data_IF_041489286489
#
_entry.id   IF_041489286489
#
_cell.length_a   1.000
_cell.length_b   1.000
_cell.length_c   1.000
_cell.angle_alpha   90.00
_cell.angle_beta   90.00
_cell.angle_gamma   90.00
#
_symmetry.space_group_name_H-M   'P 1'
#
loop_
_entity.id
_entity.type
_entity.pdbx_description
1 polymer ?
#
# COMPACT_ATOMS: atom_id res chain seq x y z
N UNK A 1 6.64 54.49 59.06
CA UNK A 1 6.05 54.37 57.87
C UNK A 1 5.70 52.56 58.47
N UNK A 2 4.73 51.85 58.58
CA UNK A 2 4.40 50.63 58.50
C UNK A 2 3.56 49.94 57.60
N UNK A 3 4.66 48.64 57.12
CA UNK A 3 4.32 48.07 55.48
C UNK A 3 3.15 47.31 55.42
N UNK A 4 2.36 47.85 54.06
CA UNK A 4 0.86 47.28 53.92
C UNK A 4 1.38 45.77 53.37
N UNK A 5 0.53 44.70 53.90
CA UNK A 5 0.59 43.42 53.96
C UNK A 5 -1.15 43.28 53.47
N UNK A 6 -0.96 42.84 52.07
CA UNK A 6 -2.25 42.00 51.50
C UNK A 6 -1.95 40.97 50.57
N UNK A 7 -2.32 40.38 50.40
CA UNK A 7 -3.19 39.45 49.58
C UNK A 7 -2.94 38.70 47.98
N UNK A 8 -1.67 37.28 48.23
CA UNK A 8 -1.63 36.93 47.46
C UNK A 8 -2.40 35.69 47.45
N UNK A 9 -4.05 35.40 47.46
CA UNK A 9 -4.46 34.04 47.11
C UNK A 9 -4.10 33.38 46.63
N UNK A 10 -2.86 32.29 46.34
CA UNK A 10 -2.69 31.15 45.23
C UNK A 10 -3.50 30.38 44.86
N UNK A 11 -4.98 30.64 44.64
CA UNK A 11 -5.85 29.79 43.80
C UNK A 11 -5.35 28.58 43.33
N UNK A 12 -5.45 27.27 43.89
CA UNK A 12 -5.27 26.26 42.89
C UNK A 12 -5.02 26.26 42.14
N UNK A 13 -4.01 25.33 41.19
CA UNK A 13 -3.64 25.47 39.74
C UNK A 13 -3.30 23.96 39.84
N UNK A 14 -4.28 23.29 40.01
CA UNK A 14 -4.21 21.83 39.77
C UNK A 14 -4.13 22.01 38.01
N UNK A 15 -2.49 21.88 37.79
CA UNK A 15 -2.48 22.01 36.66
C UNK A 15 -2.43 20.34 35.91
N UNK A 16 -3.60 19.95 35.40
CA UNK A 16 -4.28 19.07 34.69
C UNK A 16 -2.89 17.64 34.12
N UNK A 17 -3.41 16.71 34.56
CA UNK A 17 -3.09 15.29 33.67
C UNK A 17 -3.03 15.69 32.72
N UNK A 18 -1.83 15.86 32.12
CA UNK A 18 -1.51 15.93 30.18
C UNK A 18 -1.34 14.35 30.40
N UNK A 19 -2.17 13.79 30.32
CA UNK A 19 -2.43 12.17 30.01
C UNK A 19 -1.26 12.20 28.90
N UNK A 20 0.38 11.83 29.01
CA UNK A 20 1.03 11.62 28.05
C UNK A 20 0.52 10.19 27.00
N UNK A 21 -0.01 11.44 25.93
CA UNK A 21 0.05 11.17 25.11
C UNK A 21 1.40 10.25 24.45
N UNK A 22 1.28 8.66 24.47
CA UNK A 22 2.19 8.21 24.13
C UNK A 22 2.44 8.28 22.81
N UNK A 23 3.37 8.94 22.39
CA UNK A 23 3.18 9.23 20.89
C UNK A 23 4.17 7.90 20.56
N UNK A 24 3.54 7.05 19.72
CA UNK A 24 3.90 6.14 19.25
C UNK A 24 5.44 6.18 18.08
N UNK A 25 6.29 5.50 18.06
CA UNK A 25 7.15 5.60 16.96
C UNK A 25 6.73 5.93 15.99
N UNK A 26 7.92 6.38 14.81
CA UNK A 26 7.41 6.42 13.46
C UNK A 26 7.42 5.19 12.78
N UNK A 27 6.26 4.94 12.07
CA UNK A 27 6.44 3.85 11.31
C UNK A 27 7.21 4.38 9.70
N UNK A 28 8.30 2.99 9.63
CA UNK A 28 9.14 3.49 8.52
C UNK A 28 8.85 2.22 7.86
N UNK A 29 8.14 2.02 6.10
CA UNK A 29 7.93 1.12 5.75
C UNK A 29 9.06 0.97 4.17
N UNK A 30 10.18 -0.06 5.12
CA UNK A 30 11.26 0.08 4.49
C UNK A 30 11.36 -0.68 2.77
N UNK A 31 10.80 -1.75 2.86
CA UNK A 31 10.52 -2.28 1.23
C UNK A 31 9.11 -3.19 1.38
N UNK A 32 8.67 -2.91 -0.93
CA UNK A 32 8.02 -3.73 -1.13
C UNK A 32 9.00 -5.00 -1.48
N UNK A 33 8.68 -6.07 -1.07
CA UNK A 33 10.10 -7.12 -1.04
C UNK A 33 9.33 -7.99 -2.26
N UNK A 34 8.55 -8.39 -2.40
CA UNK A 34 7.66 -8.71 -3.79
C UNK A 34 6.64 -8.83 -3.94
N UNK A 35 5.55 -9.72 -4.75
CA UNK A 35 4.35 -10.17 -5.03
C UNK A 35 4.45 -11.67 -5.41
N UNK A 36 3.13 -12.06 -4.52
CA UNK A 36 2.84 -13.41 -5.77
C UNK A 36 1.32 -12.89 -6.21
N UNK A 37 0.53 -13.74 -7.02
CA UNK A 37 -0.72 -14.06 -7.15
C UNK A 37 -0.81 -15.32 -7.51
N UNK A 38 -2.66 -15.94 -7.42
CA UNK A 38 -2.67 -16.74 -7.51
C UNK A 38 -3.05 -17.45 -9.35
N UNK A 39 -2.57 -16.25 -9.91
CA UNK A 39 -1.98 -16.51 -11.38
C UNK A 39 -0.96 -16.29 -11.87
N UNK A 40 -0.40 -17.49 -12.81
CA UNK A 40 1.33 -17.33 -13.07
C UNK A 40 1.05 -17.37 -14.95
N UNK A 41 2.19 -16.92 -16.08
CA UNK A 41 2.51 -17.10 -17.07
C UNK A 41 4.25 -17.71 -17.17
N UNK A 42 4.32 -18.22 -18.04
CA UNK A 42 5.63 -18.15 -18.81
C UNK A 42 6.01 -17.03 -19.52
N UNK A 43 6.73 -16.25 -18.81
CA UNK A 43 7.07 -14.84 -20.12
C UNK A 43 7.98 -15.04 -21.11
N UNK A 44 8.50 -14.18 -22.23
CA UNK A 44 9.18 -14.60 -23.20
C UNK A 44 10.73 -14.88 -22.90
N UNK A 45 11.25 -15.03 -21.66
CA UNK A 45 12.23 -15.63 -21.39
C UNK A 45 12.43 -17.06 -20.83
N UNK A 46 11.22 -17.77 -20.88
CA UNK A 46 10.97 -18.93 -20.17
C UNK A 46 10.72 -19.12 -18.57
N UNK A 47 10.37 -18.28 -18.12
CA UNK A 47 10.40 -17.66 -16.56
C UNK A 47 9.08 -17.54 -16.35
N UNK A 48 8.68 -18.43 -15.56
CA UNK A 48 7.88 -17.86 -14.32
C UNK A 48 7.39 -16.48 -14.07
N UNK A 49 6.13 -15.92 -14.46
CA UNK A 49 5.93 -14.44 -13.42
C UNK A 49 4.47 -14.26 -13.27
N UNK A 50 4.03 -13.71 -12.20
CA UNK A 50 3.11 -13.66 -11.52
C UNK A 50 2.44 -12.54 -12.07
N UNK A 51 0.87 -12.70 -12.44
CA UNK A 51 0.03 -11.55 -13.52
C UNK A 51 -0.89 -11.11 -12.54
N UNK A 52 -1.81 -10.35 -13.53
CA UNK A 52 -3.16 -10.21 -12.86
C UNK A 52 -3.85 -10.63 -14.32
N UNK A 53 -4.93 -10.89 -13.94
CA UNK A 53 -6.14 -11.40 -15.28
C UNK A 53 -7.00 -10.18 -15.20
N UNK A 54 -7.24 -9.94 -16.19
CA UNK A 54 -8.34 -9.17 -16.53
C UNK A 54 -9.35 -9.33 -16.75
N UNK A 55 -9.85 -10.76 -16.93
CA UNK A 55 -10.76 -10.82 -17.51
C UNK A 55 -11.64 -11.93 -16.20
N UNK A 56 -10.57 -12.20 -14.78
CA UNK A 56 -11.50 -12.87 -13.77
C UNK A 56 -10.66 -12.41 -12.59
N UNK A 57 -11.06 -13.20 -11.52
CA UNK A 57 -10.55 -12.52 -9.90
C UNK A 57 -9.18 -13.13 -9.89
N UNK A 58 -8.09 -12.17 -9.34
CA UNK A 58 -6.83 -11.73 -9.33
C UNK A 58 -6.90 -11.56 -7.87
N UNK A 59 -6.13 -12.78 -7.13
CA UNK A 59 -5.57 -12.26 -5.74
C UNK A 59 -4.10 -11.97 -5.55
N UNK A 60 -3.58 -10.91 -4.98
CA UNK A 60 -2.16 -10.42 -5.06
C UNK A 60 -1.85 -10.22 -3.59
N UNK A 61 -0.70 -11.01 -3.24
CA UNK A 61 -0.42 -11.16 -2.13
C UNK A 61 1.02 -10.33 -1.84
N UNK A 62 0.82 -9.14 -1.45
CA UNK A 62 2.39 -8.56 -1.24
C UNK A 62 3.15 -8.52 0.28
N UNK A 63 4.85 -9.08 0.00
CA UNK A 63 5.44 -9.02 1.06
C UNK A 63 6.08 -7.47 1.22
N UNK A 64 5.93 -6.81 2.52
CA UNK A 64 6.14 -5.74 2.84
C UNK A 64 7.21 -5.80 4.15
N UNK A 65 8.38 -5.00 4.23
CA UNK A 65 8.84 -5.08 5.39
C UNK A 65 8.70 -3.34 5.94
N UNK A 66 9.10 -3.17 7.48
CA UNK A 66 8.94 -1.92 8.33
C UNK A 66 9.64 -2.09 9.46
N UNK A 67 9.44 -0.36 9.96
CA UNK A 67 10.46 -0.73 11.18
C UNK A 67 9.38 0.05 11.44
N UNK A 68 9.12 0.49 13.26
CA UNK A 68 8.24 1.06 14.04
C UNK A 68 6.59 0.14 14.25
N UNK A 69 5.64 -0.03 15.11
CA UNK A 69 4.76 0.23 15.28
C UNK A 69 3.87 0.48 14.24
N UNK A 70 3.64 -0.54 13.17
CA UNK A 70 2.29 -0.19 12.22
C UNK A 70 1.17 -0.67 12.73
N UNK A 71 0.15 -0.03 12.46
CA UNK A 71 -1.47 -0.33 12.62
C UNK A 71 -2.32 0.15 11.55
N UNK A 72 -1.90 0.66 10.30
CA UNK A 72 -2.50 0.36 8.98
C UNK A 72 -1.88 -0.27 7.89
N UNK A 73 -2.50 -0.19 6.96
CA UNK A 73 -1.30 -0.12 5.91
C UNK A 73 -2.14 -0.20 4.65
N UNK A 74 -2.26 0.76 3.68
CA UNK A 74 -2.93 1.33 2.67
C UNK A 74 -1.67 0.62 1.24
N UNK A 75 -2.67 -0.10 0.26
CA UNK A 75 -1.94 0.11 -1.14
C UNK A 75 -2.68 0.14 -2.20
N UNK A 76 -1.76 1.50 -2.80
CA UNK A 76 -2.31 2.10 -4.04
C UNK A 76 -1.90 1.53 -5.41
N UNK A 77 -2.43 1.22 -6.20
CA UNK A 77 -2.55 0.50 -7.21
C UNK A 77 -2.40 1.26 -8.41
N UNK A 78 -1.70 1.57 -9.36
CA UNK A 78 -2.15 2.50 -10.66
C UNK A 78 -1.23 1.61 -11.61
N UNK A 79 -2.11 2.17 -12.71
CA UNK A 79 -1.37 2.21 -13.96
C UNK A 79 -0.41 2.66 -14.59
N UNK A 80 0.17 3.94 -13.56
CA UNK A 80 1.58 4.91 -14.03
C UNK A 80 2.33 4.50 -12.76
N UNK A 81 3.60 4.19 -13.08
CA UNK A 81 4.60 4.42 -11.81
C UNK A 81 4.92 5.66 -11.35
N UNK A 82 4.61 6.00 -10.13
CA UNK A 82 5.41 7.28 -9.23
C UNK A 82 4.05 8.17 -9.28
N UNK A 83 2.93 8.49 -10.28
CA UNK A 83 1.53 9.25 -9.75
C UNK A 83 0.76 8.69 -9.56
N UNK A 84 -0.03 9.39 -8.99
CA UNK A 84 -1.53 8.97 -8.51
C UNK A 84 -2.47 9.25 -9.45
N UNK A 85 -2.94 8.56 -10.01
CA UNK A 85 -3.83 8.97 -11.06
C UNK A 85 -5.01 8.96 -10.40
N UNK A 86 -6.18 9.72 -10.67
CA UNK A 86 -8.01 9.31 -10.15
C UNK A 86 -7.74 8.26 -10.56
N UNK A 87 -7.77 7.44 -11.49
CA UNK A 87 -8.05 6.21 -11.93
C UNK A 87 -7.90 5.25 -11.25
N UNK A 88 -6.61 5.19 -10.36
CA UNK A 88 -5.83 4.53 -9.56
C UNK A 88 -7.10 3.77 -8.44
N UNK A 89 -6.34 2.86 -7.81
CA UNK A 89 -7.24 2.17 -7.23
C UNK A 89 -6.72 1.87 -5.15
N UNK A 90 -7.28 2.52 -4.59
CA UNK A 90 -7.11 2.38 -3.37
C UNK A 90 -7.74 0.73 -2.36
N UNK A 91 -6.22 0.23 -1.54
CA UNK A 91 -6.85 -0.67 -1.20
C UNK A 91 -6.73 -0.57 0.57
N UNK A 92 -7.12 -1.02 1.69
CA UNK A 92 -6.68 -0.47 2.50
C UNK A 92 -7.08 -1.71 3.96
N UNK A 93 -5.98 -1.91 4.37
CA UNK A 93 -6.17 -3.25 5.66
C UNK A 93 -7.46 -2.76 6.88
N UNK A 94 -7.82 -1.25 6.51
CA UNK A 94 -8.23 -0.96 7.40
C UNK A 94 -6.97 -0.58 8.63
N UNK A 95 -7.78 0.05 10.25
CA UNK A 95 -6.83 -0.20 11.40
C UNK A 95 -6.97 -1.40 12.19
N UNK A 96 -5.53 -1.62 12.97
CA UNK A 96 -5.11 -2.99 13.14
C UNK A 96 -4.79 -2.75 14.52
N UNK A 97 -4.47 -3.92 15.11
CA UNK A 97 -3.26 -3.63 16.62
C UNK A 97 -2.19 -2.92 16.51
N UNK A 98 -1.28 -2.53 16.89
CA UNK A 98 0.07 -2.14 16.23
C UNK A 98 0.89 -3.24 16.37
N UNK A 99 1.47 -3.35 14.95
CA UNK A 99 2.49 -4.83 15.02
C UNK A 99 3.95 -4.14 14.66
N UNK A 100 4.81 -4.57 15.62
CA UNK A 100 6.15 -4.64 15.03
C UNK A 100 6.84 -6.02 14.79
N UNK A 101 6.17 -6.78 14.34
CA UNK A 101 6.97 -7.57 13.32
C UNK A 101 8.16 -7.83 12.77
N UNK A 102 7.98 -6.50 12.22
CA UNK A 102 8.50 -5.86 10.99
C UNK A 102 8.82 -6.13 9.93
N UNK A 103 7.83 -7.53 9.19
CA UNK A 103 7.54 -8.04 7.85
C UNK A 103 6.32 -8.98 8.04
N UNK A 104 5.38 -8.78 6.82
CA UNK A 104 4.01 -9.34 6.94
C UNK A 104 3.71 -9.75 5.41
N UNK A 105 2.64 -10.28 4.85
CA UNK A 105 2.22 -10.51 3.71
C UNK A 105 1.02 -9.71 3.67
N UNK A 106 0.51 -8.85 2.89
CA UNK A 106 -0.71 -8.26 2.75
C UNK A 106 -1.40 -8.78 1.48
N UNK A 107 -2.91 -9.10 1.64
CA UNK A 107 -3.16 -9.98 0.09
C UNK A 107 -4.45 -8.91 -0.27
N UNK A 108 -4.50 -8.75 -1.31
CA UNK A 108 -5.57 -8.05 -2.38
C UNK A 108 -6.63 -8.51 -3.19
N UNK A 109 -7.80 -8.84 -3.47
CA UNK A 109 -8.36 -9.22 -4.49
C UNK A 109 -9.19 -7.57 -5.98
N UNK A 110 -8.63 -8.26 -7.17
CA UNK A 110 -9.03 -7.61 -8.11
C UNK A 110 -10.09 -8.09 -8.84
N UNK A 111 -11.46 -7.94 -9.17
CA UNK A 111 -12.26 -8.61 -10.24
C UNK A 111 -11.83 -8.30 -11.51
N UNK A 112 -12.65 -8.94 -12.27
CA UNK A 112 -12.53 -8.87 -13.52
C UNK A 112 -12.45 -6.82 -13.82
N UNK A 113 -11.53 -6.53 -14.86
CA UNK A 113 -11.60 -5.15 -15.03
C UNK A 113 -11.39 -3.89 -14.04
N UNK A 114 -11.03 -4.71 -12.88
CA UNK A 114 -10.49 -3.81 -12.03
C UNK A 114 -8.62 -3.21 -11.80
N UNK A 115 -8.18 -3.55 -12.24
CA UNK A 115 -6.82 -3.65 -12.34
C UNK A 115 -6.42 -2.01 -13.43
N UNK A 116 -5.77 -1.23 -12.82
CA UNK A 116 -5.67 -0.06 -13.20
C UNK A 116 -4.37 -0.13 -14.00
N UNK A 117 -4.29 0.42 -15.80
CA UNK A 117 -3.66 -0.14 -16.50
C UNK A 117 -2.70 1.24 -17.25
N UNK A 118 -1.01 0.77 -17.33
CA UNK A 118 -0.30 1.78 -18.57
C UNK A 118 -0.91 0.73 -19.88
N UNK A 119 -1.72 1.32 -20.69
CA UNK A 119 -1.35 0.89 -21.83
C UNK A 119 -0.17 1.60 -22.68
N UNK A 120 0.95 0.42 -22.96
CA UNK A 120 1.77 0.85 -24.17
C UNK A 120 1.11 1.60 -25.26
N UNK A 121 1.39 3.01 -25.64
CA UNK A 121 0.48 3.15 -26.67
C UNK A 121 1.20 2.50 -27.85
N UNK A 122 -0.08 1.89 -28.91
CA UNK A 122 0.11 1.59 -29.98
C UNK A 122 0.04 -0.26 -29.39
N UNK A 123 -1.42 -0.76 -29.72
CA UNK A 123 -2.12 -1.94 -29.67
C UNK A 123 -1.63 -2.86 -30.97
N UNK A 124 -0.62 -3.23 -31.43
CA UNK A 124 -0.21 -3.90 -32.56
C UNK A 124 -1.41 -5.08 -32.50
N UNK A 125 -2.17 -5.00 -33.15
CA UNK A 125 -2.72 -6.62 -33.74
C UNK A 125 -1.85 -7.57 -34.35
N UNK A 126 -1.61 -8.66 -33.61
CA UNK A 126 -0.88 -9.84 -34.16
C UNK A 126 -1.66 -11.02 -34.11
N UNK A 127 -1.75 -11.53 -35.17
CA UNK A 127 -2.23 -12.63 -35.89
C UNK A 127 -2.92 -13.52 -34.71
N UNK A 128 -3.81 -13.81 -34.95
CA UNK A 128 -4.58 -15.01 -33.97
C UNK A 128 -3.42 -16.07 -33.65
N UNK A 129 -3.09 -16.24 -32.99
CA UNK A 129 -2.59 -17.12 -31.70
C UNK A 129 -2.89 -17.01 -30.39
N UNK A 130 -3.93 -17.99 -29.47
CA UNK A 130 -4.09 -18.02 -28.28
C UNK A 130 -3.19 -17.74 -27.20
N UNK A 131 -2.77 -16.62 -27.05
CA UNK A 131 -1.69 -16.27 -26.51
C UNK A 131 -2.64 -15.17 -25.80
N UNK A 132 -2.05 -14.94 -24.50
CA UNK A 132 -2.93 -13.90 -24.09
C UNK A 132 -1.86 -12.57 -24.22
N UNK A 133 -3.10 -11.74 -24.48
CA UNK A 133 -2.59 -10.45 -24.98
C UNK A 133 -2.45 -9.75 -23.65
N UNK A 134 -1.08 -8.79 -23.77
CA UNK A 134 -0.84 -7.85 -22.67
C UNK A 134 -1.66 -6.57 -22.66
N UNK A 135 -2.69 -6.47 -21.95
CA UNK A 135 -3.18 -5.27 -21.54
C UNK A 135 -2.22 -3.87 -21.00
N UNK A 136 -1.36 -3.98 -19.93
CA UNK A 136 -0.77 -2.86 -19.08
C UNK A 136 0.17 -3.62 -18.20
N UNK A 137 0.74 -2.94 -17.63
CA UNK A 137 1.09 -3.25 -16.03
C UNK A 137 0.77 -2.25 -14.66
N UNK A 138 0.28 -2.88 -13.60
CA UNK A 138 -0.13 -2.34 -12.55
C UNK A 138 1.09 -1.72 -11.66
N UNK A 139 1.29 -0.64 -11.15
CA UNK A 139 2.28 -0.40 -10.09
C UNK A 139 1.69 -0.03 -8.90
N UNK A 140 2.40 -0.91 -8.11
CA UNK A 140 1.94 -0.32 -6.82
C UNK A 140 3.28 0.77 -5.55
N UNK A 141 2.13 1.78 -4.61
CA UNK A 141 2.97 2.07 -3.51
C UNK A 141 2.13 1.82 -2.83
N UNK A 142 2.53 1.59 -1.55
CA UNK A 142 2.32 1.08 -0.10
C UNK A 142 2.87 2.14 0.63
N UNK A 143 1.62 2.90 1.75
CA UNK A 143 1.21 3.90 2.46
C UNK A 143 1.33 3.30 3.84
N UNK A 144 2.24 2.88 5.18
CA UNK A 144 2.10 2.58 5.98
C UNK A 144 1.58 3.23 7.14
N UNK A 145 0.65 3.45 8.34
CA UNK A 145 0.69 4.09 8.98
C UNK A 145 1.08 3.74 10.67
N UNK A 146 1.75 4.56 11.72
CA UNK A 146 1.75 4.11 13.33
C UNK A 146 0.09 4.50 13.55
N UNK A 147 -0.15 4.61 15.09
CA UNK A 147 -1.37 4.76 15.99
C UNK A 147 -1.79 5.91 15.73
N UNK A 148 -0.61 6.99 15.55
CA UNK A 148 -1.31 8.33 15.98
C UNK A 148 -1.60 8.53 14.39
N UNK A 149 -1.34 8.27 13.42
CA UNK A 149 -1.88 8.48 12.20
C UNK A 149 -0.51 9.53 11.17
N UNK A 150 0.94 9.22 11.89
CA UNK A 150 2.23 9.46 11.01
C UNK A 150 2.38 8.08 10.04
N UNK A 151 2.50 8.70 8.57
CA UNK A 151 2.60 8.10 7.28
C UNK A 151 4.02 8.04 6.93
N UNK A 152 4.32 6.90 6.54
CA UNK A 152 5.50 6.59 5.41
C UNK A 152 5.49 5.55 4.09
N UNK A 153 6.04 6.02 2.99
CA UNK A 153 5.66 5.35 2.00
C UNK A 153 6.58 4.99 1.04
N UNK A 154 6.66 3.92 0.35
CA UNK A 154 7.09 3.17 -0.48
C UNK A 154 6.52 2.56 -1.56
N UNK A 155 7.40 2.87 -2.98
CA UNK A 155 7.22 2.31 -4.11
C UNK A 155 7.53 0.99 -4.35
N UNK A 156 6.82 0.20 -5.02
CA UNK A 156 7.24 -1.41 -5.21
C UNK A 156 7.85 -1.10 -6.43
N UNK A 157 9.36 -1.82 -6.26
CA UNK A 157 10.62 -1.93 -7.24
C UNK A 157 9.82 -2.33 -9.01
N UNK A 158 8.50 -2.90 -8.97
CA UNK A 158 8.63 -3.45 -10.28
C UNK A 158 6.93 -3.83 -10.40
N UNK A 159 6.69 -3.18 -11.78
CA UNK A 159 5.09 -3.27 -11.61
C UNK A 159 4.14 -4.81 -12.43
N UNK A 160 3.07 -5.51 -11.72
CA UNK A 160 2.86 -6.29 -11.99
C UNK A 160 1.92 -6.72 -13.41
N UNK A 161 2.49 -7.18 -14.20
CA UNK A 161 1.69 -6.99 -15.85
C UNK A 161 0.03 -7.52 -15.75
N UNK A 162 -0.26 -7.21 -16.61
CA UNK A 162 -2.06 -7.65 -16.42
C UNK A 162 -1.67 -8.08 -18.09
N UNK A 163 -2.93 -8.97 -18.04
CA UNK A 163 -3.50 -9.87 -19.15
C UNK A 163 -4.44 -10.19 -19.60
N UNK A 164 -5.63 -10.40 -20.51
CA UNK A 164 -6.63 -11.44 -20.95
C UNK A 164 -5.94 -12.94 -20.55
N UNK A 165 -6.57 -13.32 -19.31
CA UNK A 165 -6.01 -14.91 -19.50
C UNK A 165 -6.81 -15.93 -20.08
N UNK A 166 -7.97 -15.78 -20.58
CA UNK A 166 -8.54 -16.59 -21.40
C UNK A 166 -9.00 -18.05 -21.08
N UNK A 167 -8.33 -18.89 -21.70
CA UNK A 167 -8.37 -19.97 -21.27
C UNK A 167 -7.01 -20.91 -20.89
N UNK A 168 -6.04 -19.36 -20.27
CA UNK A 168 -4.59 -20.03 -18.99
C UNK A 168 -5.05 -21.20 -18.81
#
# INVERSE_FOLDING_TARGET
>A
MKKMLLAAISMTGLLASCGGGFISAPVDVTAVNGFTSNWTRTNSQGQQEYIICDDRDTTVTMDVSWTGPLAKLDAYFDGAQGTRFPEGKLQTTGWFAPDTSGRDTFTYTFGPGMAPLKTSSGVKAQAIVINPVQKGTTFVTVTGYNPDGQADSVQAPGGIPVYDCGAL
#
